data_IF_199371822580
#
_entry.id   IF_199371822580
#
_cell.length_a   1.000
_cell.length_b   1.000
_cell.length_c   1.000
_cell.angle_alpha   90.00
_cell.angle_beta   90.00
_cell.angle_gamma   90.00
#
_symmetry.space_group_name_H-M   'P 1'
#
loop_
_entity.id
_entity.type
_entity.pdbx_description
1 polymer ?
#
# COMPACT_ATOMS: atom_id res chain seq x y z
N UNK A 1 31.93 -8.98 0.53
CA UNK A 1 30.47 -9.18 1.03
C UNK A 1 29.07 -9.02 0.79
N UNK A 2 28.61 -9.69 0.54
CA UNK A 2 27.27 -9.65 -0.46
C UNK A 2 26.20 -9.47 0.72
N UNK A 3 25.70 -8.50 1.13
CA UNK A 3 25.18 -8.21 2.40
C UNK A 3 23.60 -8.21 1.64
N UNK A 4 22.66 -9.08 2.75
CA UNK A 4 21.34 -9.64 2.11
C UNK A 4 20.81 -7.76 2.12
N UNK A 5 20.78 -7.11 2.66
CA UNK A 5 20.65 -5.45 2.71
C UNK A 5 20.41 -4.95 1.19
N UNK A 6 21.33 -5.34 0.33
CA UNK A 6 21.43 -5.13 -1.11
C UNK A 6 20.35 -5.51 -1.67
N UNK A 7 19.43 -6.94 -1.78
CA UNK A 7 18.49 -7.53 -2.23
C UNK A 7 17.13 -7.30 -1.96
N UNK A 8 16.86 -6.54 -0.89
CA UNK A 8 15.85 -6.20 -0.49
C UNK A 8 15.05 -4.72 -1.63
N UNK A 9 13.86 -4.71 -1.99
CA UNK A 9 13.77 -3.69 -2.21
C UNK A 9 13.62 -2.34 -1.28
N UNK A 10 13.89 -1.49 -2.16
CA UNK A 10 14.13 -0.11 -1.44
C UNK A 10 12.33 0.63 -1.08
N UNK A 11 12.71 1.38 -0.41
CA UNK A 11 11.32 1.88 0.51
C UNK A 11 10.58 2.67 -0.51
N UNK A 12 11.40 3.33 -1.54
CA UNK A 12 10.61 3.84 -2.94
C UNK A 12 9.60 2.85 -3.80
N UNK A 13 10.91 1.85 -3.92
CA UNK A 13 10.11 0.72 -4.58
C UNK A 13 8.65 0.14 -4.30
N UNK A 14 8.74 0.27 -3.03
CA UNK A 14 7.62 -0.46 -1.85
C UNK A 14 6.10 0.24 -1.86
N UNK A 15 6.47 1.97 -1.67
CA UNK A 15 5.78 2.69 -2.15
C UNK A 15 5.04 2.65 -3.56
N UNK A 16 5.61 2.73 -4.62
CA UNK A 16 5.08 2.61 -6.01
C UNK A 16 4.27 1.22 -6.31
N UNK A 17 4.84 0.39 -5.74
CA UNK A 17 4.36 -1.17 -5.47
C UNK A 17 2.91 -0.65 -4.73
N UNK A 18 3.06 -0.18 -3.64
CA UNK A 18 1.52 0.03 -3.10
C UNK A 18 0.53 1.08 -3.95
N UNK A 19 1.06 2.04 -4.55
CA UNK A 19 0.20 2.81 -5.66
C UNK A 19 -0.13 1.77 -6.64
N UNK A 20 0.87 1.53 -7.27
CA UNK A 20 0.00 0.02 -8.55
C UNK A 20 -0.58 -0.89 -7.99
N UNK A 21 -0.62 -1.51 -6.91
CA UNK A 21 -1.79 -1.93 -6.47
C UNK A 21 -2.63 -1.83 -5.73
N UNK A 22 -2.87 -0.52 -5.58
CA UNK A 22 -4.38 0.32 -5.06
C UNK A 22 -5.25 0.61 -6.70
N UNK A 23 -4.01 1.38 -7.75
CA UNK A 23 -4.71 1.64 -8.83
C UNK A 23 -5.09 0.73 -9.95
N UNK A 24 -4.54 -0.95 -9.69
CA UNK A 24 -4.75 -2.13 -10.48
C UNK A 24 -6.07 -2.43 -9.79
N UNK A 25 -6.34 -2.56 -8.20
CA UNK A 25 -7.44 -3.16 -7.60
C UNK A 25 -8.33 -2.05 -8.16
N UNK A 26 -8.68 -0.73 -8.38
CA UNK A 26 -9.86 0.00 -8.56
C UNK A 26 -10.37 0.03 -10.37
N UNK A 27 -9.14 -0.15 -11.21
CA UNK A 27 -9.31 -0.99 -12.20
C UNK A 27 -10.00 -2.01 -12.73
N UNK A 28 -10.12 -3.00 -11.80
CA UNK A 28 -11.02 -4.19 -11.47
C UNK A 28 -12.63 -3.32 -11.00
N UNK A 29 -13.00 -2.78 -10.03
CA UNK A 29 -14.07 -2.07 -10.35
C UNK A 29 -15.30 -1.54 -11.73
N UNK A 30 -16.24 -2.40 -11.48
CA UNK A 30 -17.03 -1.75 -12.59
C UNK A 30 -18.39 -1.68 -12.31
N UNK A 31 -19.17 -0.43 -12.45
CA UNK A 31 -20.08 -0.19 -12.06
C UNK A 31 -21.50 -0.86 -11.86
N UNK A 32 -21.52 -2.06 -13.18
CA UNK A 32 -22.22 -3.66 -13.23
C UNK A 32 -21.93 -4.43 -12.60
N UNK A 33 -20.56 -4.41 -11.74
CA UNK A 33 -20.27 -5.94 -10.68
C UNK A 33 -21.35 -6.13 -10.19
N UNK A 34 -21.22 -7.72 -9.32
CA UNK A 34 -22.35 -7.83 -8.47
C UNK A 34 -22.13 -7.36 -7.01
N UNK A 35 -22.99 -7.07 -6.24
CA UNK A 35 -22.35 -6.14 -5.00
C UNK A 35 -21.29 -6.84 -3.87
N UNK A 36 -21.44 -8.12 -4.30
CA UNK A 36 -20.53 -8.48 -3.16
C UNK A 36 -19.04 -8.74 -4.34
N UNK A 37 -18.62 -8.63 -5.54
CA UNK A 37 -17.55 -8.26 -6.16
C UNK A 37 -17.14 -6.81 -5.87
N UNK A 38 -18.61 -5.53 -5.75
CA UNK A 38 -17.94 -4.05 -5.27
C UNK A 38 -17.53 -3.93 -3.60
N UNK A 39 -17.83 -4.77 -3.07
CA UNK A 39 -17.48 -4.63 -1.68
C UNK A 39 -16.25 -5.64 -1.46
N UNK A 40 -15.68 -6.55 -2.02
CA UNK A 40 -14.51 -6.97 -1.91
C UNK A 40 -12.97 -6.28 -2.67
N UNK A 41 -13.92 -5.55 -3.81
CA UNK A 41 -12.51 -4.51 -4.22
C UNK A 41 -12.27 -3.37 -3.44
N UNK A 42 -13.61 -2.85 -3.09
CA UNK A 42 -13.48 -1.74 -2.08
C UNK A 42 -12.91 -1.82 -0.77
N UNK A 43 -12.70 -3.30 -0.21
CA UNK A 43 -12.57 -3.48 1.19
C UNK A 43 -10.62 -3.54 0.66
N UNK A 44 -10.65 -4.49 -0.18
CA UNK A 44 -9.02 -4.35 -0.68
C UNK A 44 -8.35 -3.06 -0.86
N UNK A 45 -9.08 -2.19 -1.77
CA UNK A 45 -8.29 -0.85 -1.88
C UNK A 45 -8.10 -0.39 -0.30
N UNK A 46 -9.48 -0.48 1.03
CA UNK A 46 -9.28 0.77 2.05
C UNK A 46 -8.36 -0.32 3.01
N UNK A 47 -8.15 -1.87 3.12
CA UNK A 47 -7.24 -2.15 3.92
C UNK A 47 -5.79 -2.07 3.35
N UNK A 48 -5.25 -2.01 2.09
CA UNK A 48 -4.59 -1.81 1.37
C UNK A 48 -4.04 -0.07 1.64
N UNK A 49 -4.86 0.69 1.69
CA UNK A 49 -4.24 2.25 1.63
C UNK A 49 -4.30 2.46 3.24
N UNK A 50 -4.71 1.31 4.30
CA UNK A 50 -4.71 1.65 5.29
C UNK A 50 -3.44 1.87 5.86
N UNK A 51 -2.82 0.19 5.45
CA UNK A 51 -1.42 -0.30 5.52
C UNK A 51 -0.40 0.71 4.96
N UNK A 52 -0.53 0.92 3.98
CA UNK A 52 0.15 1.89 3.12
C UNK A 52 0.44 3.50 3.83
N UNK A 53 -0.96 4.02 4.16
CA UNK A 53 -0.59 5.46 4.88
C UNK A 53 0.26 5.06 6.00
N UNK A 54 -0.10 3.85 6.93
CA UNK A 54 0.64 3.27 8.21
C UNK A 54 2.21 3.10 8.24
N UNK A 55 2.54 2.73 6.87
CA UNK A 55 3.99 2.47 6.74
C UNK A 55 4.40 3.89 6.30
N UNK A 56 4.16 4.64 5.49
CA UNK A 56 4.48 5.86 5.77
C UNK A 56 4.66 6.77 6.68
N UNK A 57 3.84 6.56 7.27
CA UNK A 57 3.42 7.78 8.73
C UNK A 57 4.59 7.10 9.47
N UNK A 58 4.90 6.11 9.77
CA UNK A 58 5.55 5.58 10.56
C UNK A 58 7.21 5.43 9.88
N UNK A 59 7.26 5.09 9.37
CA UNK A 59 9.03 4.74 8.67
C UNK A 59 9.50 6.38 7.33
N UNK A 60 8.42 6.29 6.70
CA UNK A 60 9.22 6.99 5.27
C UNK A 60 9.04 8.47 6.20
N UNK A 61 7.91 9.18 5.98
CA UNK A 61 7.62 10.46 6.73
C UNK A 61 8.56 10.72 7.56
N UNK A 62 8.84 10.05 9.21
CA UNK A 62 9.84 10.89 9.50
C UNK A 62 11.15 10.50 8.97
N UNK A 63 11.57 9.19 8.44
CA UNK A 63 13.01 9.79 7.61
C UNK A 63 13.63 10.73 6.67
N UNK A 64 11.64 10.91 5.92
CA UNK A 64 12.35 12.56 4.90
C UNK A 64 12.25 13.62 6.06
N UNK A 65 11.48 13.79 7.25
CA UNK A 65 11.71 15.02 7.70
C UNK A 65 12.56 15.46 8.50
N UNK A 66 13.48 14.38 9.01
CA UNK A 66 15.27 14.32 9.24
C UNK A 66 16.18 14.91 8.72
N UNK A 67 15.70 15.16 7.22
CA UNK A 67 16.63 15.65 6.33
C UNK A 67 15.91 16.48 5.49
N UNK A 68 14.40 17.03 5.28
CA UNK A 68 14.26 18.18 4.74
C UNK A 68 12.76 18.24 5.62
N UNK A 69 12.70 18.90 6.58
CA UNK A 69 11.22 19.18 7.35
C UNK A 69 10.50 20.07 6.76
N UNK A 70 10.95 20.64 5.79
CA UNK A 70 10.04 21.66 5.21
C UNK A 70 9.50 21.23 3.50
N UNK A 71 10.01 20.00 2.85
CA UNK A 71 9.32 19.97 2.20
C UNK A 71 7.39 19.99 1.67
N UNK A 72 7.04 20.47 0.91
CA UNK A 72 5.71 21.04 0.88
C UNK A 72 4.88 19.73 1.02
N UNK A 73 5.27 19.01 0.01
CA UNK A 73 4.53 17.27 0.03
C UNK A 73 4.47 16.79 1.45
N UNK A 74 5.37 16.65 2.20
CA UNK A 74 5.13 15.96 3.54
C UNK A 74 4.19 16.85 4.60
N UNK A 75 4.08 17.56 4.33
CA UNK A 75 2.89 18.80 5.12
C UNK A 75 1.69 18.08 4.51
N UNK A 76 1.25 18.22 3.68
CA UNK A 76 -0.18 17.17 2.89
C UNK A 76 -0.57 16.67 3.30
N UNK A 77 0.67 15.24 3.41
CA UNK A 77 0.33 13.69 2.85
C UNK A 77 -0.62 13.28 4.47
N UNK A 78 0.13 13.47 5.69
CA UNK A 78 -0.85 13.43 6.27
C UNK A 78 -2.43 13.70 6.89
N UNK A 79 -2.48 15.51 6.61
CA UNK A 79 -3.89 15.63 6.05
C UNK A 79 -4.85 14.92 5.40
N UNK A 80 -4.27 14.22 3.73
CA UNK A 80 -4.89 13.83 3.26
C UNK A 80 -5.15 12.33 3.28
N UNK A 81 -4.26 11.69 4.13
CA UNK A 81 -4.27 10.30 5.17
C UNK A 81 -5.69 10.48 5.52
N UNK A 82 -5.55 10.78 6.61
CA UNK A 82 -6.89 11.55 7.64
C UNK A 82 -8.09 11.61 6.49
N UNK A 83 -8.11 12.15 5.19
CA UNK A 83 -9.11 12.37 4.69
C UNK A 83 -9.64 10.81 4.15
N UNK A 84 -8.85 10.69 3.17
CA UNK A 84 -8.54 9.05 3.20
C UNK A 84 -9.41 8.10 4.24
N UNK A 85 -8.98 8.43 5.29
CA UNK A 85 -9.26 7.63 6.53
C UNK A 85 -11.02 8.07 6.50
N UNK A 86 -11.32 9.48 6.59
CA UNK A 86 -12.82 9.54 6.94
C UNK A 86 -13.57 8.84 5.68
N UNK A 87 -13.20 8.89 4.27
CA UNK A 87 -13.93 8.61 3.13
C UNK A 87 -14.17 6.85 3.19
N UNK A 88 -12.93 6.25 4.11
CA UNK A 88 -12.62 4.66 4.04
C UNK A 88 -13.97 4.28 5.06
N UNK A 89 -13.91 5.03 6.32
CA UNK A 89 -15.21 4.76 7.36
C UNK A 89 -16.44 4.85 6.54
N UNK A 90 -16.73 5.92 6.24
CA UNK A 90 -17.89 6.27 5.57
C UNK A 90 -18.44 5.30 4.43
N UNK A 91 -17.37 4.51 3.61
CA UNK A 91 -17.40 3.42 2.52
C UNK A 91 -18.07 2.21 3.53
N UNK A 92 -16.78 1.99 4.50
CA UNK A 92 -17.55 0.63 4.93
C UNK A 92 -18.46 0.44 6.02
N UNK A 93 -19.43 1.79 5.73
CA UNK A 93 -20.36 2.11 6.54
C UNK A 93 -21.87 1.89 5.77
N UNK A 94 -21.44 2.16 4.32
CA UNK A 94 -22.36 2.05 2.92
C UNK A 94 -22.67 0.86 2.33
N UNK A 95 -23.53 0.29 2.29
CA UNK A 95 -23.95 -1.16 1.77
C UNK A 95 -23.40 -0.56 0.21
N UNK A 96 -22.67 -1.65 0.06
CA UNK A 96 -22.44 -1.86 -1.78
C UNK A 96 -23.44 -2.00 -2.78
N UNK A 97 -24.36 -2.33 -2.32
CA UNK A 97 -26.02 -1.92 -3.55
C UNK A 97 -26.65 -0.64 -3.02
N UNK A 98 -26.12 0.08 -2.16
CA UNK A 98 -26.37 1.87 -2.68
C UNK A 98 -25.50 2.41 -3.83
N UNK A 99 -26.02 3.33 -4.16
CA UNK A 99 -25.11 4.35 -5.14
C UNK A 99 -24.09 4.89 -4.92
N UNK A 100 -24.68 5.33 -3.02
CA UNK A 100 -23.50 6.09 -2.56
C UNK A 100 -22.12 5.59 -2.37
N UNK A 101 -22.05 3.75 -2.13
CA UNK A 101 -20.91 3.51 -1.89
C UNK A 101 -20.06 3.54 -3.57
N UNK A 102 -20.64 3.78 -4.57
CA UNK A 102 -19.79 3.90 -5.49
C UNK A 102 -19.54 5.52 -5.71
N UNK A 103 -19.78 6.02 -5.36
CA UNK A 103 -19.80 7.71 -5.09
C UNK A 103 -18.78 7.86 -4.24
N UNK A 104 -18.38 7.02 -3.33
CA UNK A 104 -17.81 7.30 -2.19
C UNK A 104 -16.44 6.48 -2.43
N UNK A 105 -16.73 5.96 -3.16
CA UNK A 105 -15.28 5.03 -4.03
C UNK A 105 -14.23 5.87 -4.70
N UNK A 106 -14.88 6.63 -5.52
CA UNK A 106 -14.97 7.08 -6.33
C UNK A 106 -13.83 8.28 -6.04
N UNK A 107 -14.91 8.98 -4.94
CA UNK A 107 -14.18 10.10 -4.41
C UNK A 107 -12.82 10.15 -3.33
N UNK A 108 -12.80 8.94 -2.60
CA UNK A 108 -11.78 8.23 -2.27
C UNK A 108 -10.33 7.98 -3.22
N UNK A 109 -10.44 7.67 -4.30
CA UNK A 109 -10.03 7.34 -5.77
C UNK A 109 -9.35 8.41 -6.74
N UNK A 110 -10.42 9.38 -6.26
CA UNK A 110 -9.90 10.95 -6.70
C UNK A 110 -8.35 11.59 -5.74
N UNK A 111 -8.61 11.34 -4.46
CA UNK A 111 -7.76 12.07 -3.76
C UNK A 111 -6.21 10.96 -3.46
N UNK A 112 -6.47 9.73 -3.80
CA UNK A 112 -5.55 8.32 -3.58
C UNK A 112 -4.59 9.28 -5.13
N UNK A 113 -5.32 9.58 -5.85
CA UNK A 113 -4.40 9.62 -7.39
C UNK A 113 -3.66 11.20 -7.20
N UNK A 114 -4.03 12.10 -6.56
CA UNK A 114 -3.70 12.85 -6.42
C UNK A 114 -2.36 12.86 -5.23
N UNK A 115 -3.03 12.30 -4.08
CA UNK A 115 -1.40 11.98 -3.38
C UNK A 115 -0.60 11.22 -3.72
N UNK A 116 -0.73 9.82 -4.96
CA UNK A 116 0.29 9.30 -5.48
C UNK A 116 1.11 10.28 -6.84
N UNK A 117 0.51 11.36 -7.13
CA UNK A 117 0.96 11.56 -8.47
C UNK A 117 1.97 12.59 -7.48
N UNK A 118 1.94 13.40 -6.39
CA UNK A 118 2.69 14.07 -5.66
C UNK A 118 3.85 13.84 -5.26
N UNK A 119 3.21 12.17 -4.88
CA UNK A 119 4.63 11.30 -3.81
C UNK A 119 5.69 10.96 -5.40
N UNK A 120 5.15 10.56 -6.10
CA UNK A 120 5.90 9.50 -7.52
C UNK A 120 6.67 10.64 -8.33
N UNK A 121 6.15 12.01 -8.23
CA UNK A 121 6.92 12.84 -8.95
C UNK A 121 7.57 14.11 -8.05
N UNK A 122 7.22 14.07 -6.54
CA UNK A 122 8.20 14.69 -5.78
C UNK A 122 8.84 13.90 -4.68
N UNK A 123 8.41 12.99 -3.86
CA UNK A 123 9.24 12.96 -2.73
C UNK A 123 9.80 11.64 -2.74
N UNK A 124 9.01 11.11 -3.71
CA UNK A 124 9.93 9.49 -3.60
C UNK A 124 11.18 9.80 -4.71
N UNK A 125 11.44 10.97 -5.78
CA UNK A 125 12.43 10.95 -6.39
C UNK A 125 13.80 11.72 -5.31
N UNK A 126 13.05 12.54 -4.56
CA UNK A 126 13.83 13.36 -3.53
C UNK A 126 14.23 12.62 -2.71
N UNK A 127 13.66 11.26 -2.16
CA UNK A 127 14.05 10.67 -1.20
C UNK A 127 15.43 9.89 -1.19
N UNK A 128 15.33 9.86 -3.22
CA UNK A 128 16.43 8.68 -3.97
C UNK A 128 17.49 10.09 -3.88
N UNK A 129 17.06 10.67 -4.22
CA UNK A 129 18.16 11.94 -4.42
C UNK A 129 19.21 12.30 -2.98
N UNK A 130 18.19 11.94 -1.75
CA UNK A 130 19.08 12.64 -0.66
C UNK A 130 19.71 11.18 0.29
N UNK A 131 18.88 10.38 0.40
CA UNK A 131 19.00 9.49 1.07
C UNK A 131 20.45 7.91 0.75
N UNK A 132 20.40 8.13 -0.70
CA UNK A 132 21.04 7.04 -1.01
C UNK A 132 20.11 5.97 -1.08
N UNK A 133 20.99 4.97 -1.97
CA UNK A 133 20.51 2.99 -2.07
C UNK A 133 20.98 2.39 -0.76
N UNK A 134 21.79 2.72 0.45
CA UNK A 134 21.39 2.07 1.19
C UNK A 134 21.18 2.11 2.69
N UNK A 135 20.71 3.47 2.41
CA UNK A 135 19.90 3.67 3.64
C UNK A 135 18.66 3.39 2.99
N UNK A 136 17.73 3.44 1.62
CA UNK A 136 16.76 3.61 1.27
C UNK A 136 16.45 2.03 1.23
N UNK A 137 17.12 0.96 1.08
CA UNK A 137 17.45 -0.49 1.33
C UNK A 137 17.26 -0.79 2.97
N UNK A 138 17.68 0.07 3.60
CA UNK A 138 17.03 -0.28 5.07
C UNK A 138 16.24 0.16 5.39
N UNK A 139 15.41 1.11 4.77
CA UNK A 139 14.39 1.53 5.04
C UNK A 139 13.08 0.83 4.67
N UNK A 140 13.07 0.27 3.62
CA UNK A 140 12.62 -0.84 2.94
C UNK A 140 12.23 -2.45 3.74
N UNK A 141 13.64 -3.02 4.15
CA UNK A 141 13.37 -3.93 4.76
C UNK A 141 12.72 -3.50 6.56
N UNK A 142 12.73 -2.25 6.93
CA UNK A 142 11.97 -1.81 7.86
C UNK A 142 10.50 -2.22 7.69
N UNK A 143 9.83 -1.18 6.23
CA UNK A 143 8.59 -1.33 6.13
C UNK A 143 8.13 -2.51 5.59
N UNK A 144 9.03 -3.62 5.30
CA UNK A 144 8.56 -4.77 5.08
C UNK A 144 8.16 -5.61 6.40
N UNK A 145 8.66 -5.36 7.04
CA UNK A 145 8.64 -6.36 8.59
C UNK A 145 7.23 -5.48 8.93
N UNK A 146 7.25 -4.42 9.40
CA UNK A 146 6.36 -3.64 9.61
C UNK A 146 4.88 -4.33 8.95
N UNK A 147 5.29 -4.41 7.73
CA UNK A 147 3.56 -4.52 6.45
C UNK A 147 3.29 -5.94 6.89
N UNK A 148 4.40 -7.05 6.98
CA UNK A 148 4.11 -8.25 7.72
C UNK A 148 2.95 -8.37 9.02
N UNK A 149 3.72 -7.45 9.97
CA UNK A 149 2.95 -7.13 11.21
C UNK A 149 1.52 -6.70 11.01
N UNK A 150 1.72 -6.13 10.14
CA UNK A 150 0.00 -5.29 9.80
C UNK A 150 -0.99 -5.93 9.13
N UNK A 151 -0.39 -7.17 7.91
CA UNK A 151 -1.31 -7.82 7.43
C UNK A 151 -1.63 -8.85 7.76
N UNK A 152 -0.71 -9.62 9.03
CA UNK A 152 -0.68 -11.39 9.42
C UNK A 152 -2.23 -11.30 9.60
N UNK A 153 -2.56 -10.32 10.96
CA UNK A 153 -4.06 -10.38 11.46
C UNK A 153 -5.45 -10.32 10.85
N UNK A 154 -4.77 -9.72 9.21
CA UNK A 154 -5.87 -9.70 8.07
C UNK A 154 -5.39 -10.85 6.99
N UNK A 155 -4.68 -11.47 7.33
CA UNK A 155 -4.38 -12.51 6.28
C UNK A 155 -5.41 -13.19 5.36
N UNK A 156 -6.24 -13.65 5.90
CA UNK A 156 -7.58 -14.59 5.88
C UNK A 156 -8.61 -13.31 5.19
N UNK A 157 -8.71 -12.68 5.64
CA UNK A 157 -9.60 -11.13 5.28
C UNK A 157 -9.25 -11.14 3.67
N UNK A 158 -7.83 -10.48 3.52
CA UNK A 158 -7.01 -10.27 2.36
C UNK A 158 -7.56 -11.05 1.56
N UNK A 159 -6.75 -12.93 1.65
CA UNK A 159 -6.97 -13.55 0.25
C UNK A 159 -8.66 -13.81 -0.16
N UNK A 160 -9.42 -14.02 1.11
CA UNK A 160 -10.93 -13.77 0.62
C UNK A 160 -11.03 -12.87 -0.43
N UNK A 161 -10.70 -11.52 0.11
CA UNK A 161 -11.29 -10.21 -0.81
C UNK A 161 -10.92 -10.24 -2.34
N UNK A 162 -9.54 -10.67 -2.23
CA UNK A 162 -8.77 -11.21 -3.24
C UNK A 162 -9.58 -11.92 -4.09
N UNK A 163 -9.57 -13.32 -3.64
CA UNK A 163 -10.32 -13.95 -4.58
C UNK A 163 -11.76 -13.70 -5.42
N UNK A 164 -12.57 -12.80 -4.10
CA UNK A 164 -13.84 -12.61 -4.20
C UNK A 164 -13.93 -11.67 -5.87
N UNK A 165 -13.08 -10.40 -5.42
CA UNK A 165 -13.13 -8.80 -6.19
C UNK A 165 -11.88 -9.27 -7.60
N UNK A 166 -10.80 -10.26 -7.73
CA UNK A 166 -10.35 -10.13 -8.54
C UNK A 166 -10.59 -10.99 -9.81
N UNK A 167 -10.87 -10.68 -10.98
CA UNK A 167 -10.62 -11.85 -12.08
C UNK A 167 -9.75 -13.11 -11.77
N UNK A 168 -10.30 -14.55 -12.21
CA UNK A 168 -9.37 -15.61 -12.10
C UNK A 168 -7.64 -15.49 -12.27
N UNK A 169 -7.69 -14.84 -13.09
CA UNK A 169 -6.28 -14.75 -13.95
C UNK A 169 -5.58 -13.96 -12.31
N UNK A 170 -6.23 -12.09 -12.59
CA UNK A 170 -5.26 -11.37 -11.45
C UNK A 170 -5.35 -11.76 -10.18
N UNK A 171 -6.04 -12.52 -9.79
CA UNK A 171 -5.96 -13.71 -8.61
C UNK A 171 -5.34 -14.68 -8.30
N UNK A 172 -4.62 -15.16 -9.34
CA UNK A 172 -3.63 -16.02 -8.94
C UNK A 172 -2.11 -15.60 -9.39
N UNK A 173 -2.04 -14.19 -9.91
CA UNK A 173 -0.98 -13.57 -9.97
C UNK A 173 -0.74 -12.59 -8.47
N UNK A 174 -1.76 -11.90 -8.08
CA UNK A 174 -1.83 -11.16 -7.21
C UNK A 174 -1.05 -12.09 -5.90
N UNK A 175 -2.18 -13.21 -5.35
CA UNK A 175 -1.43 -14.10 -4.07
C UNK A 175 -0.36 -14.72 -4.66
N UNK A 176 -0.49 -15.00 -5.95
CA UNK A 176 1.58 -15.67 -6.32
C UNK A 176 2.40 -14.57 -5.26
N UNK A 177 2.34 -13.40 -6.00
CA UNK A 177 3.69 -12.77 -5.83
C UNK A 177 3.65 -12.61 -4.05
N UNK A 178 2.24 -12.21 -3.92
CA UNK A 178 2.66 -12.43 -2.00
C UNK A 178 2.99 -13.33 -1.39
N UNK A 179 2.89 -14.75 -2.17
CA UNK A 179 3.39 -16.19 -1.20
C UNK A 179 4.68 -16.35 -1.98
N UNK A 180 5.07 -15.68 -3.04
CA UNK A 180 6.65 -16.15 -3.35
C UNK A 180 7.45 -14.94 -2.20
N UNK A 181 6.97 -14.02 -1.94
CA UNK A 181 7.51 -12.74 -0.75
C UNK A 181 7.60 -13.11 0.20
N UNK A 182 6.32 -13.93 0.93
CA UNK A 182 6.75 -14.46 2.21
C UNK A 182 7.69 -15.21 2.68
N UNK A 183 7.44 -16.21 1.34
CA UNK A 183 8.20 -17.47 1.27
C UNK A 183 9.76 -16.93 1.74
N UNK A 184 10.20 -15.96 0.77
CA UNK A 184 11.25 -15.45 0.85
C UNK A 184 11.93 -14.85 2.10
N UNK A 185 10.95 -14.39 2.75
CA UNK A 185 11.07 -13.65 4.34
C UNK A 185 11.40 -14.75 4.69
N UNK A 186 10.69 -15.70 5.57
CA UNK A 186 11.02 -16.45 5.88
C UNK A 186 11.97 -17.69 5.92
N UNK A 187 12.28 -18.14 4.90
CA UNK A 187 13.54 -18.30 4.65
C UNK A 187 14.88 -17.86 4.66
N UNK A 188 14.79 -16.22 4.56
CA UNK A 188 15.83 -15.31 5.19
C UNK A 188 15.98 -15.21 6.72
N UNK A 189 14.34 -15.45 6.93
CA UNK A 189 14.68 -15.20 8.74
C UNK A 189 15.24 -16.90 9.57
N UNK A 190 15.31 -17.92 9.02
CA UNK A 190 16.01 -18.85 9.10
C UNK A 190 17.03 -19.19 9.06
N UNK A 191 17.97 -18.29 8.27
CA UNK A 191 19.31 -18.67 7.68
C UNK A 191 20.32 -17.74 8.62
N UNK A 192 19.51 -16.42 9.19
CA UNK A 192 20.73 -16.16 10.52
C UNK A 192 20.92 -16.48 12.00
N UNK A 193 22.44 -17.29 11.67
CA UNK A 193 22.58 -17.65 13.09
C UNK A 193 22.62 -16.71 14.01
N UNK A 194 23.03 -17.01 15.28
CA UNK A 194 23.10 -16.57 16.68
C UNK A 194 24.06 -15.72 16.85
#
# INVERSE_FOLDING_TARGET
MFSLKKLSPTITDMIRFDHSHVLVTFHQYTADAKPKVKKALAETICDALEIHATLEEEIFYPAMRSIDSNEPVLQKSVPEHNEMRRLIAELRATPATDIRHGQLLQELMRDVIHHVADEETVLLPHAERLLGKDRLSELGAAMTRRRLELVGPKAGKIAMETAVGFSGSTAALVLGVVGTAAAALLLSRKAKPA
#
